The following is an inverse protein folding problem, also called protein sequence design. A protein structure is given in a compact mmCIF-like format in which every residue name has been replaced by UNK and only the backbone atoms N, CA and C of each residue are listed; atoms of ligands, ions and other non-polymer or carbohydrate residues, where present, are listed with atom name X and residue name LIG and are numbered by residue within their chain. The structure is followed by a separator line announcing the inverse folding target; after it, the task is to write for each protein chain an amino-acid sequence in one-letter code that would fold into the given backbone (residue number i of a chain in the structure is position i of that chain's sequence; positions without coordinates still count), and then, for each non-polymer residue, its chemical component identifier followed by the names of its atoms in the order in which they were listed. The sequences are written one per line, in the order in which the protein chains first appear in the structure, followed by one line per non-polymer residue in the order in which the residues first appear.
data_IF_168213201071
#
_entry.id   IF_168213201071
#
_cell.length_a   1.000
_cell.length_b   1.000
_cell.length_c   1.000
_cell.angle_alpha   90.00
_cell.angle_beta   90.00
_cell.angle_gamma   90.00
#
_symmetry.space_group_name_H-M   'P 1'
#
loop_
_entity.id
_entity.type
_entity.pdbx_description
1 polymer ?
#
# COMPACT_ATOMS: atom_id res chain seq x y z
N UNK A 1 14.33 -6.64 5.86
CA UNK A 1 13.34 -5.39 6.61
C UNK A 1 12.29 -5.03 5.65
N UNK A 2 11.63 -5.02 5.92
CA UNK A 2 10.26 -5.41 4.46
C UNK A 2 9.69 -3.49 4.80
N UNK A 3 9.90 -2.75 6.02
CA UNK A 3 9.33 -1.33 6.34
C UNK A 3 8.85 -0.69 5.56
N UNK A 4 10.50 -0.12 4.04
CA UNK A 4 10.43 0.97 3.16
C UNK A 4 9.59 0.56 2.53
N UNK A 5 10.12 -0.92 1.61
CA UNK A 5 9.34 -1.69 0.49
C UNK A 5 8.04 -1.87 0.49
N UNK A 6 7.38 -1.55 1.38
CA UNK A 6 5.83 -1.81 1.72
C UNK A 6 5.61 -0.27 1.74
N UNK A 7 5.52 0.59 2.69
CA UNK A 7 5.22 1.85 2.32
C UNK A 7 5.38 2.60 1.09
N UNK A 8 6.28 2.45 0.53
CA UNK A 8 6.95 2.73 -1.02
C UNK A 8 5.92 2.26 -1.51
N UNK A 9 5.51 0.89 -1.62
CA UNK A 9 4.86 0.19 -2.57
C UNK A 9 3.02 0.76 -2.46
N UNK A 10 2.53 0.96 -1.02
CA UNK A 10 1.24 1.65 -0.93
C UNK A 10 0.97 2.64 -1.12
N UNK A 11 2.59 4.06 -0.76
CA UNK A 11 2.24 5.01 -1.32
C UNK A 11 1.90 5.23 -2.56
N UNK A 12 2.68 4.89 -3.32
CA UNK A 12 3.03 4.83 -4.87
C UNK A 12 1.75 4.12 -5.40
N UNK A 13 0.62 3.59 -5.27
CA UNK A 13 -0.12 3.21 -5.47
C UNK A 13 -1.75 3.84 -5.04
N UNK A 14 -1.44 4.39 -3.98
CA UNK A 14 -2.44 5.18 -3.65
C UNK A 14 -2.28 6.74 -4.34
N UNK A 15 -1.63 7.24 -4.13
CA UNK A 15 -1.00 8.53 -4.63
C UNK A 15 -1.20 8.60 -6.23
N UNK A 16 -0.52 7.33 -7.11
CA UNK A 16 -0.46 7.37 -8.68
C UNK A 16 -1.57 6.42 -9.59
N UNK A 17 -2.20 5.82 -8.31
CA UNK A 17 -3.91 5.19 -9.50
C UNK A 17 -4.72 5.32 -8.88
N UNK A 18 -4.52 6.70 -8.03
CA UNK A 18 -5.69 7.36 -7.34
C UNK A 18 -7.23 6.26 -6.41
N UNK A 19 -6.18 5.03 -6.11
CA UNK A 19 -7.07 4.14 -5.09
C UNK A 19 -6.98 4.78 -3.81
N UNK A 20 -8.00 4.49 -3.11
CA UNK A 20 -8.02 5.09 -1.62
C UNK A 20 -8.60 4.15 -0.96
N UNK A 21 -9.55 3.30 -1.42
CA UNK A 21 -10.41 2.26 -0.78
C UNK A 21 -9.16 1.03 -0.61
N UNK A 22 -9.07 0.58 1.06
CA UNK A 22 -8.46 -0.71 0.83
C UNK A 22 -8.26 -1.68 0.35
N UNK A 23 -9.08 -2.19 -0.34
CA UNK A 23 -9.34 -3.63 -1.38
C UNK A 23 -8.59 -3.12 -2.64
N UNK A 24 -8.95 -2.01 -3.03
CA UNK A 24 -8.34 -1.68 -4.31
C UNK A 24 -6.68 -1.97 -4.52
N UNK A 25 -6.34 -0.86 -3.13
CA UNK A 25 -5.03 -0.58 -2.79
C UNK A 25 -4.42 -2.41 -3.15
N UNK A 26 -5.10 -3.16 -2.29
CA UNK A 26 -4.65 -4.45 -1.92
C UNK A 26 -4.32 -5.35 -3.15
N UNK A 27 -5.92 -4.58 -3.73
CA UNK A 27 -5.57 -6.39 -5.54
C UNK A 27 -4.65 -5.52 -6.25
N UNK A 28 -4.46 -4.16 -6.67
CA UNK A 28 -4.37 -3.99 -7.09
C UNK A 28 -2.44 -4.01 -6.76
N UNK A 29 -1.77 -4.28 -5.60
CA UNK A 29 -0.53 -4.39 -5.26
C UNK A 29 -0.26 -6.07 -5.38
N UNK A 30 -1.42 -7.20 -5.47
CA UNK A 30 -0.84 -8.10 -5.58
C UNK A 30 -1.30 -8.29 -7.10
N UNK A 31 -1.54 -7.53 -7.94
CA UNK A 31 -1.61 -8.02 -9.92
C UNK A 31 -0.31 -7.22 -9.83
N UNK A 32 0.62 -6.19 -9.65
CA UNK A 32 1.88 -5.54 -9.85
C UNK A 32 2.93 -6.86 -9.97
N UNK A 33 3.02 -7.93 -9.38
CA UNK A 33 3.77 -8.85 -9.52
C UNK A 33 3.81 -9.51 -8.37
N UNK A 34 4.58 -11.59 -8.91
CA UNK A 34 4.68 -12.06 -7.45
C UNK A 34 5.41 -12.18 -6.72
N UNK A 35 6.40 -10.90 -6.57
CA UNK A 35 7.32 -10.18 -5.53
C UNK A 35 6.07 -9.99 -4.35
N UNK A 36 5.40 -8.80 -4.94
CA UNK A 36 4.31 -8.04 -4.20
C UNK A 36 3.20 -8.97 -3.48
N UNK A 37 2.89 -10.45 -3.66
CA UNK A 37 2.19 -11.18 -2.94
C UNK A 37 2.62 -11.82 -2.06
N UNK A 38 4.23 -11.01 -1.41
CA UNK A 38 4.97 -11.57 -0.05
C UNK A 38 3.94 -11.05 1.13
N UNK A 39 3.62 -9.50 0.40
CA UNK A 39 3.09 -8.87 1.38
C UNK A 39 1.69 -9.30 2.27
N UNK A 40 1.32 -9.23 3.07
CA UNK A 40 0.50 -9.87 3.86
C UNK A 40 -1.09 -8.62 4.01
N UNK A 41 -2.17 -9.15 3.54
CA UNK A 41 -3.05 -7.86 3.93
C UNK A 41 -3.29 -7.04 5.39
N UNK A 42 -2.65 -8.03 6.31
CA UNK A 42 -2.46 -6.99 7.52
C UNK A 42 -1.12 -5.95 7.22
N UNK A 43 -0.16 -6.38 6.92
CA UNK A 43 1.22 -5.38 6.95
C UNK A 43 0.59 -4.39 5.53
N UNK A 44 -0.16 -4.54 4.75
CA UNK A 44 -0.62 -3.59 3.04
C UNK A 44 -1.38 -2.04 4.42
N UNK A 45 -2.45 -2.68 5.47
CA UNK A 45 -3.90 -2.34 6.00
C UNK A 45 -2.68 -1.20 7.08
N UNK A 46 -2.02 -2.13 7.95
CA UNK A 46 -0.82 -1.19 8.66
C UNK A 46 0.07 -0.09 7.71
N UNK A 47 0.44 -0.22 7.14
CA UNK A 47 1.12 0.50 6.03
C UNK A 47 0.48 1.42 5.56
N UNK A 48 -0.72 1.57 5.12
CA UNK A 48 -1.80 2.79 4.84
C UNK A 48 -2.51 3.76 6.02
N UNK A 49 -2.36 2.77 7.25
CA UNK A 49 -3.02 3.46 8.46
C UNK A 49 -1.68 4.15 8.94
N UNK A 50 -0.52 3.71 8.66
CA UNK A 50 0.56 4.65 8.99
C UNK A 50 0.85 5.87 7.87
N UNK A 51 0.90 5.50 6.64
CA UNK A 51 0.73 6.48 5.81
C UNK A 51 0.00 7.81 5.92
N UNK A 52 -1.33 7.47 6.56
CA UNK A 52 -2.35 8.28 6.41
C UNK A 52 -2.26 9.22 8.31
N UNK A 53 -1.77 8.46 9.06
CA UNK A 53 -1.51 9.18 10.30
C UNK A 53 0.10 10.18 10.37
N UNK A 54 0.53 9.82 9.40
CA UNK A 54 1.94 10.88 9.02
C UNK A 54 1.12 11.71 8.01
N UNK A 55 -0.03 11.89 7.28
CA UNK A 55 -0.38 12.81 6.54
C UNK A 55 0.32 12.52 5.27
N UNK A 56 0.48 11.62 4.68
CA UNK A 56 1.14 11.52 3.43
C UNK A 56 0.27 11.08 2.37
N UNK A 57 -0.96 10.97 2.88
CA UNK A 57 -1.79 10.10 1.48
C UNK A 57 -2.75 11.84 1.66
N UNK A 58 -3.37 11.88 0.13
CA UNK A 58 -4.00 12.74 -0.30
C UNK A 58 -5.28 13.05 0.45
N UNK A 59 -5.84 12.31 0.70
CA UNK A 59 -7.29 12.57 1.40
C UNK A 59 -7.33 12.35 2.82
#
# INVERSE_FOLDING_TARGET
SYGLELLATVYWTIVKEAQSDFKDVQEYIYQWNDRKKQFTSKQIKLAQEHLNELGWLPF
#
